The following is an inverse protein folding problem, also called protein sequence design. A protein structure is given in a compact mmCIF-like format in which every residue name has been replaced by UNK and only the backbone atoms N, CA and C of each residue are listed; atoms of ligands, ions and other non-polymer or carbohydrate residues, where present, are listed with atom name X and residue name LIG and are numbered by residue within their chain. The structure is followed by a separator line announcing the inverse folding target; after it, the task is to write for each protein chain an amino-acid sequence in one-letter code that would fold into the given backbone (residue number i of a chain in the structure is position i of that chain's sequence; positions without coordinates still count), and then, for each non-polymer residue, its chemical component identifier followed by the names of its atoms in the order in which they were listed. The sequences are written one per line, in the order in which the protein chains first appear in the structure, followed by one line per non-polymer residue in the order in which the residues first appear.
data_IF_884593049871
#
_entry.id   IF_884593049871
#
_cell.length_a   1.000
_cell.length_b   1.000
_cell.length_c   1.000
_cell.angle_alpha   90.00
_cell.angle_beta   90.00
_cell.angle_gamma   90.00
#
_symmetry.space_group_name_H-M   'P 1'
#
loop_
_entity.id
_entity.type
_entity.pdbx_description
1 polymer ?
#
# COMPACT_ATOMS: atom_id res chain seq x y z
N UNK A 1 9.36 11.17 3.69
CA UNK A 1 9.40 10.46 4.72
C UNK A 1 10.20 11.37 5.83
N UNK A 2 9.59 11.58 7.03
CA UNK A 2 9.92 12.54 7.73
C UNK A 2 10.66 11.64 8.76
N UNK A 3 11.73 11.51 9.25
CA UNK A 3 12.08 10.96 10.41
C UNK A 3 12.37 12.01 11.91
N UNK A 4 12.28 11.19 12.77
CA UNK A 4 11.93 11.90 14.09
C UNK A 4 13.63 12.05 14.41
N UNK A 5 13.81 13.27 15.03
CA UNK A 5 15.12 13.43 15.12
C UNK A 5 15.72 13.38 16.77
N UNK A 6 14.89 12.89 17.19
CA UNK A 6 14.88 12.49 18.66
C UNK A 6 14.83 11.21 18.69
N UNK A 7 13.76 10.03 18.52
CA UNK A 7 14.18 9.05 18.39
C UNK A 7 14.88 8.01 17.42
N UNK A 8 14.70 8.77 16.27
CA UNK A 8 15.15 8.28 14.84
C UNK A 8 14.60 7.18 14.35
N UNK A 9 13.04 7.07 14.59
CA UNK A 9 12.38 6.24 13.95
C UNK A 9 11.79 7.33 12.58
N UNK A 10 11.45 6.14 11.82
CA UNK A 10 11.02 6.60 10.28
C UNK A 10 9.44 6.90 10.47
N UNK A 11 8.68 7.93 9.72
CA UNK A 11 7.32 7.39 9.45
C UNK A 11 7.65 7.49 7.71
N UNK A 12 6.30 6.52 7.68
CA UNK A 12 5.93 6.24 5.68
C UNK A 12 4.62 6.74 5.57
N UNK A 13 3.93 7.58 4.50
CA UNK A 13 2.46 7.63 4.52
C UNK A 13 2.49 8.02 3.03
N UNK A 14 1.72 7.42 2.41
CA UNK A 14 1.38 8.26 0.82
C UNK A 14 -0.06 8.33 0.54
N UNK A 15 -0.40 9.94 -0.07
CA UNK A 15 -1.87 9.95 -0.82
C UNK A 15 -1.26 10.07 -2.11
N UNK A 16 -2.49 9.70 -2.98
CA UNK A 16 -2.63 10.22 -4.48
C UNK A 16 -3.58 11.10 -4.12
N UNK A 17 -3.69 12.65 -4.72
CA UNK A 17 -4.94 13.91 -4.81
C UNK A 17 -4.57 14.23 -6.23
N UNK A 18 -5.78 14.63 -6.29
CA UNK A 18 -6.12 15.45 -7.81
C UNK A 18 -7.09 16.99 -7.07
N UNK A 19 -6.26 17.67 -7.87
CA UNK A 19 -7.00 19.03 -7.73
C UNK A 19 -7.68 19.29 -8.50
N UNK A 20 -8.88 20.00 -8.53
CA UNK A 20 -9.92 20.19 -9.40
C UNK A 20 -9.97 18.91 -10.12
N UNK A 21 -10.77 18.06 -11.26
CA UNK A 21 -10.95 17.30 -11.75
C UNK A 21 -10.47 16.50 -11.97
N UNK A 22 -10.69 14.71 -11.73
CA UNK A 22 -9.73 14.00 -12.13
C UNK A 22 -10.61 12.99 -13.28
N UNK A 23 -9.52 12.71 -14.54
CA UNK A 23 -9.72 12.18 -15.34
C UNK A 23 -10.54 10.92 -14.75
N UNK A 24 -11.52 10.04 -15.30
CA UNK A 24 -12.74 9.09 -15.30
C UNK A 24 -11.38 7.82 -15.03
N UNK A 25 -10.58 7.60 -15.87
CA UNK A 25 -9.30 6.04 -15.91
C UNK A 25 -8.77 6.60 -14.60
N UNK A 26 -8.43 7.79 -14.03
CA UNK A 26 -7.45 7.81 -12.70
C UNK A 26 -8.85 7.83 -11.23
N UNK A 27 -10.25 8.30 -11.74
CA UNK A 27 -10.89 8.22 -10.54
C UNK A 27 -11.32 6.35 -10.34
N UNK A 28 -11.09 5.48 -11.79
CA UNK A 28 -11.52 4.12 -11.48
C UNK A 28 -10.26 3.55 -10.55
N UNK A 29 -9.19 3.70 -10.81
CA UNK A 29 -8.23 3.29 -10.79
C UNK A 29 -7.66 3.54 -8.75
N UNK A 30 -7.96 5.02 -8.44
CA UNK A 30 -8.05 5.16 -7.25
C UNK A 30 -8.94 4.42 -6.70
N UNK A 31 -10.51 4.45 -6.97
CA UNK A 31 -11.92 3.44 -6.15
C UNK A 31 -10.69 2.03 -5.97
N UNK A 32 -10.30 1.41 -6.96
CA UNK A 32 -10.12 0.32 -6.39
C UNK A 32 -8.70 -0.15 -5.47
N UNK A 33 -7.75 0.94 -5.89
CA UNK A 33 -6.56 0.79 -4.76
C UNK A 33 -6.86 1.38 -3.65
N UNK A 34 -7.93 2.24 -3.20
CA UNK A 34 -8.57 2.40 -2.12
C UNK A 34 -9.10 1.29 -1.46
N UNK A 35 -10.23 0.59 -2.48
CA UNK A 35 -10.71 -0.76 -1.74
C UNK A 35 -9.54 -1.90 -1.77
N UNK A 36 -9.09 -2.26 -2.04
CA UNK A 36 -7.96 -2.91 -2.03
C UNK A 36 -7.13 -3.01 -0.86
N UNK A 37 -6.92 -1.50 -0.65
CA UNK A 37 -5.73 -1.40 0.74
C UNK A 37 -6.75 -1.19 1.64
N UNK A 38 -7.69 -0.98 2.13
CA UNK A 38 -9.18 -1.26 3.01
C UNK A 38 -9.18 -2.74 3.35
N UNK A 39 -9.20 -3.47 2.08
CA UNK A 39 -8.97 -5.08 2.76
C UNK A 39 -8.04 -5.63 2.98
N UNK A 40 -6.81 -5.33 2.35
CA UNK A 40 -5.66 -5.67 2.97
C UNK A 40 -5.18 -5.35 4.79
N UNK A 41 -5.81 -4.23 4.93
CA UNK A 41 -5.93 -3.62 6.14
C UNK A 41 -6.49 -4.47 7.47
N UNK A 42 -7.55 -5.16 6.85
CA UNK A 42 -8.83 -5.96 7.74
C UNK A 42 -8.03 -7.21 7.72
N UNK A 43 -6.82 -8.04 7.03
CA UNK A 43 -6.19 -9.10 6.65
C UNK A 43 -5.43 -9.44 7.35
N UNK A 44 -4.93 -8.49 8.35
CA UNK A 44 -3.63 -8.11 8.95
C UNK A 44 -3.79 -8.54 10.36
N UNK A 45 -3.19 -9.50 10.85
CA UNK A 45 -3.32 -10.00 11.88
C UNK A 45 -1.82 -10.84 12.45
N UNK A 46 -1.25 -10.85 13.83
CA UNK A 46 -0.38 -11.98 13.61
C UNK A 46 -0.48 -13.17 13.37
N UNK A 47 0.60 -13.81 13.06
CA UNK A 47 0.85 -14.89 12.30
C UNK A 47 0.39 -14.84 10.36
N UNK A 48 0.22 -14.36 10.05
CA UNK A 48 -0.62 -14.15 8.53
C UNK A 48 1.22 -13.79 7.84
N UNK A 49 1.10 -14.37 6.76
CA UNK A 49 2.32 -14.46 6.17
C UNK A 49 2.28 -13.20 4.96
N UNK A 50 3.00 -12.42 4.90
CA UNK A 50 3.34 -11.66 4.08
C UNK A 50 2.66 -11.46 2.86
N UNK A 51 2.73 -12.70 1.78
CA UNK A 51 3.20 -13.08 0.54
C UNK A 51 1.24 -13.51 0.21
N UNK A 52 0.44 -13.72 1.30
CA UNK A 52 -1.32 -14.14 1.70
C UNK A 52 -1.70 -12.73 1.12
N UNK A 53 -0.92 -11.42 1.61
CA UNK A 53 -1.24 -10.16 1.95
C UNK A 53 -1.06 -9.56 0.47
N UNK A 54 -0.33 -9.82 0.16
CA UNK A 54 -0.12 -9.47 -1.95
C UNK A 54 -0.46 -10.61 -2.85
N UNK A 55 -0.55 -11.58 -2.23
CA UNK A 55 -1.43 -12.31 -3.41
C UNK A 55 -3.39 -11.56 -3.28
N UNK A 56 -3.20 -11.74 -2.11
CA UNK A 56 -4.70 -10.84 -1.82
C UNK A 56 -4.96 -9.37 -2.69
N UNK A 57 -4.05 -8.74 -2.41
CA UNK A 57 -4.23 -7.17 -3.52
C UNK A 57 -3.80 -7.85 -4.91
N UNK A 58 -2.94 -8.87 -4.96
CA UNK A 58 -2.74 -8.98 -6.57
C UNK A 58 -4.20 -9.61 -7.50
N UNK A 59 -4.61 -10.78 -6.83
CA UNK A 59 -6.12 -10.96 -7.50
C UNK A 59 -7.35 -10.10 -6.96
N UNK A 60 -6.93 -9.04 -6.27
CA UNK A 60 -8.62 -8.18 -6.07
C UNK A 60 -8.26 -7.41 -7.43
N UNK A 61 -6.99 -6.85 -7.79
CA UNK A 61 -6.84 -5.89 -8.99
C UNK A 61 -7.14 -6.88 -10.32
N UNK A 62 -6.21 -7.98 -10.73
CA UNK A 62 -7.10 -8.66 -11.39
C UNK A 62 -8.01 -9.21 -12.13
N UNK A 63 -8.89 -9.32 -10.81
CA UNK A 63 -10.17 -9.83 -10.63
C UNK A 63 -10.87 -8.49 -10.95
N UNK A 64 -10.14 -7.16 -11.23
CA UNK A 64 -11.03 -6.15 -11.58
C UNK A 64 -10.80 -5.05 -13.25
N UNK A 65 -10.03 -6.39 -13.17
CA UNK A 65 -9.40 -6.16 -14.66
C UNK A 65 -7.84 -5.16 -14.86
N UNK A 66 -7.51 -5.22 -13.97
CA UNK A 66 -6.35 -4.31 -13.83
C UNK A 66 -4.53 -5.23 -13.72
N UNK A 67 -4.52 -5.75 -15.09
CA UNK A 67 -3.36 -6.26 -15.35
C UNK A 67 -2.28 -5.90 -14.58
N UNK A 68 -1.30 -6.66 -14.48
CA UNK A 68 0.20 -6.50 -14.31
C UNK A 68 0.64 -6.66 -14.94
N UNK A 69 2.33 -6.61 -15.74
CA UNK A 69 2.75 -6.79 -16.50
C UNK A 69 4.00 -5.78 -17.75
N UNK A 70 3.83 -6.25 -18.98
CA UNK A 70 4.89 -4.68 -19.52
C UNK A 70 4.12 -4.55 -20.94
N UNK A 71 3.77 -3.39 -21.24
CA UNK A 71 3.32 -2.60 -21.66
C UNK A 71 4.00 -1.33 -22.63
N UNK A 72 4.47 -1.51 -24.04
CA UNK A 72 5.38 -0.74 -24.82
C UNK A 72 6.93 -0.70 -24.09
N UNK A 73 7.63 -2.01 -23.50
CA UNK A 73 8.63 -1.89 -22.93
C UNK A 73 8.63 -1.19 -21.86
N UNK A 74 7.03 -1.01 -20.55
CA UNK A 74 7.14 -0.76 -19.54
C UNK A 74 6.63 -1.21 -18.31
N UNK A 75 7.06 -1.76 -17.52
CA UNK A 75 6.32 -2.28 -16.46
C UNK A 75 4.94 -1.55 -16.39
N UNK A 76 3.87 -2.36 -15.97
CA UNK A 76 2.51 -1.65 -15.74
C UNK A 76 1.73 -2.45 -14.46
N UNK A 77 0.56 -2.10 -14.11
CA UNK A 77 -0.15 -2.45 -12.68
C UNK A 77 0.91 -2.56 -11.81
N UNK A 78 0.35 -3.47 -10.83
CA UNK A 78 1.57 -3.27 -9.29
C UNK A 78 2.57 -3.86 -9.44
N UNK A 79 3.45 -3.38 -9.75
CA UNK A 79 4.84 -3.73 -9.67
C UNK A 79 5.82 -3.50 -9.00
N UNK A 80 5.14 -3.29 -7.83
CA UNK A 80 5.93 -3.37 -6.37
C UNK A 80 5.67 -4.16 -4.84
N UNK A 81 6.17 -4.60 -4.26
CA UNK A 81 5.82 -5.09 -3.26
C UNK A 81 4.56 -3.80 -2.31
N UNK A 82 3.76 -5.17 -1.50
CA UNK A 82 2.46 -4.49 -0.74
C UNK A 82 2.91 -3.66 0.24
N UNK A 83 4.29 -3.86 0.87
CA UNK A 83 4.94 -3.05 2.08
C UNK A 83 6.11 -3.80 2.65
N UNK A 84 6.74 -2.91 3.92
CA UNK A 84 7.80 -3.29 4.46
C UNK A 84 7.68 -2.97 6.16
N UNK A 85 8.45 -2.95 6.59
CA UNK A 85 8.74 -3.13 8.01
C UNK A 85 9.47 -1.19 8.00
N UNK A 86 9.30 -0.55 9.12
CA UNK A 86 9.13 1.18 9.25
C UNK A 86 10.05 1.23 10.71
N UNK A 87 10.73 1.35 10.85
CA UNK A 87 11.83 1.38 12.08
C UNK A 87 12.91 2.53 12.42
N UNK A 88 14.17 2.25 12.80
CA UNK A 88 15.15 2.99 12.53
C UNK A 88 15.91 3.26 11.38
N UNK A 89 15.44 1.93 10.10
CA UNK A 89 15.70 2.23 8.48
C UNK A 89 14.06 2.27 8.26
N UNK A 90 13.97 2.99 7.02
CA UNK A 90 13.02 3.53 6.69
C UNK A 90 12.22 1.93 5.68
N UNK A 91 13.36 1.24 5.18
CA UNK A 91 12.79 -0.26 4.75
C UNK A 91 13.64 -1.24 5.40
N UNK A 92 12.95 -1.84 6.50
CA UNK A 92 13.52 -2.70 7.41
C UNK A 92 12.42 -4.11 7.02
N UNK A 93 13.00 -5.24 7.59
CA UNK A 93 12.32 -6.36 8.02
C UNK A 93 10.69 -6.59 8.89
N UNK A 94 9.70 -7.28 9.03
CA UNK A 94 9.48 -8.11 8.00
C UNK A 94 9.09 -7.26 6.47
N UNK A 95 9.51 -8.17 5.40
CA UNK A 95 8.71 -7.97 4.03
C UNK A 95 7.36 -8.09 3.80
N UNK A 96 6.51 -7.12 2.70
CA UNK A 96 5.30 -7.85 2.49
C UNK A 96 5.08 -7.89 0.98
N UNK A 97 5.19 -9.18 0.88
CA UNK A 97 5.49 -9.41 -0.43
C UNK A 97 5.89 -10.40 -1.49
N UNK A 98 6.19 -10.61 -2.42
CA UNK A 98 5.95 -12.13 -2.89
C UNK A 98 7.15 -13.42 -2.14
N UNK A 99 7.67 -12.72 -1.48
CA UNK A 99 9.15 -13.35 -0.14
C UNK A 99 7.98 -13.42 0.94
N UNK A 100 7.54 -14.11 1.10
CA UNK A 100 6.45 -14.72 2.50
C UNK A 100 7.43 -14.23 3.86
N UNK A 101 7.12 -13.59 4.64
CA UNK A 101 7.50 -13.23 5.79
C UNK A 101 6.46 -13.29 7.08
N UNK A 102 6.62 -14.09 7.99
CA UNK A 102 5.42 -14.15 9.14
C UNK A 102 5.35 -12.74 9.62
N UNK A 103 4.37 -12.11 9.78
CA UNK A 103 4.41 -11.23 10.65
C UNK A 103 3.75 -11.43 12.01
N UNK A 104 4.66 -10.72 12.85
CA UNK A 104 4.51 -10.62 14.38
C UNK A 104 3.83 -9.51 15.04
N UNK A 105 2.95 -10.02 15.96
CA UNK A 105 2.43 -8.75 16.96
C UNK A 105 3.82 -7.61 17.28
N UNK A 106 3.19 -6.36 17.06
CA UNK A 106 4.03 -4.82 17.71
C UNK A 106 4.76 -4.97 16.26
N UNK A 107 5.14 -5.66 14.93
CA UNK A 107 5.72 -5.08 13.90
C UNK A 107 4.92 -4.04 13.58
N UNK A 108 5.78 -2.85 12.81
CA UNK A 108 5.34 -1.74 12.84
C UNK A 108 5.89 -2.08 10.88
N UNK A 109 4.45 -2.28 10.03
CA UNK A 109 4.54 -2.08 8.57
C UNK A 109 3.64 -1.21 8.09
N UNK A 110 4.25 -0.92 6.64
CA UNK A 110 3.05 -0.25 5.74
C UNK A 110 2.33 -1.47 4.91
N UNK A 111 1.34 -0.63 4.70
CA UNK A 111 0.29 -1.53 3.10
C UNK A 111 0.42 -0.20 2.42
N UNK A 112 0.46 -0.41 0.86
CA UNK A 112 0.68 0.55 -0.47
C UNK A 112 0.64 -0.18 -1.16
N UNK A 113 -0.37 -0.44 -1.70
CA UNK A 113 -1.17 -1.46 -2.97
C UNK A 113 -1.04 0.62 -4.22
N UNK A 114 -0.45 0.28 -4.77
CA UNK A 114 -0.55 0.66 -6.03
C UNK A 114 -0.50 0.32 -7.41
N UNK A 115 -1.16 1.29 -8.66
CA UNK A 115 -1.35 0.81 -10.02
C UNK A 115 -0.50 1.85 -10.61
N UNK A 116 0.01 1.57 -11.89
CA UNK A 116 0.88 2.66 -12.70
C UNK A 116 0.34 2.48 -14.57
N UNK A 117 0.07 2.96 -14.92
CA UNK A 117 0.03 2.91 -16.63
C UNK A 117 0.30 4.56 -16.97
N UNK A 118 1.28 4.25 -17.88
CA UNK A 118 2.18 5.08 -18.84
C UNK A 118 0.98 5.57 -19.40
N UNK A 119 0.79 6.89 -19.78
CA UNK A 119 -0.27 7.49 -19.93
C UNK A 119 -1.46 8.05 -19.25
N UNK A 120 -1.82 7.13 -18.53
CA UNK A 120 -3.12 7.62 -17.82
C UNK A 120 -2.61 7.98 -15.81
N UNK A 121 -1.80 7.48 -15.59
CA UNK A 121 -1.37 7.93 -13.93
C UNK A 121 -0.77 6.47 -13.53
N UNK A 122 -0.52 7.26 -11.83
CA UNK A 122 -0.15 6.32 -11.03
C UNK A 122 -0.89 6.48 -9.78
N UNK A 123 -1.31 5.83 -9.22
CA UNK A 123 -2.36 5.92 -7.27
C UNK A 123 -1.66 5.12 -6.39
N UNK A 124 -0.92 5.22 -5.36
CA UNK A 124 -1.03 4.54 -4.52
C UNK A 124 -1.59 4.93 -3.09
N UNK A 125 -2.00 4.23 -2.67
CA UNK A 125 -2.32 4.83 -1.04
C UNK A 125 -1.68 3.81 0.24
N UNK A 126 -1.32 4.07 0.83
CA UNK A 126 -0.29 3.95 1.70
C UNK A 126 -0.55 4.21 3.70
N UNK A 127 -0.24 3.29 4.45
CA UNK A 127 -0.56 3.44 5.39
C UNK A 127 0.36 2.90 6.25
N UNK A 128 0.92 3.59 7.81
CA UNK A 128 2.06 2.29 8.65
C UNK A 128 0.70 2.29 9.45
N UNK A 129 0.98 0.79 10.23
CA UNK A 129 0.27 0.40 10.81
C UNK A 129 0.96 -0.64 11.69
N UNK A 130 0.91 -0.67 13.12
CA UNK A 130 1.23 -1.34 14.08
C UNK A 130 0.32 -2.84 14.22
N UNK A 131 0.97 -3.90 14.44
CA UNK A 131 0.03 -5.11 14.29
C UNK A 131 -0.13 -5.20 15.34
N UNK A 132 -1.79 -5.59 16.27
CA UNK A 132 -1.96 -5.95 17.57
C UNK A 132 -2.28 -7.57 17.56
N UNK A 133 -3.05 -7.65 18.62
CA UNK A 133 -3.40 -9.46 19.22
C UNK A 133 -3.98 -9.46 18.15
N UNK A 134 -5.22 -8.70 17.68
CA UNK A 134 -6.01 -9.05 16.90
C UNK A 134 -6.59 -8.55 15.69
N UNK A 135 -5.96 -7.91 15.57
CA UNK A 135 -5.62 -7.42 13.91
C UNK A 135 -4.01 -5.62 13.50
N UNK A 136 -4.71 -4.59 13.44
CA UNK A 136 -3.40 -4.06 13.01
C UNK A 136 -4.38 -1.67 13.63
N UNK A 137 -3.56 -1.51 13.94
CA UNK A 137 -4.13 0.16 14.47
C UNK A 137 -2.47 1.20 13.25
N UNK A 138 -3.68 1.52 12.45
CA UNK A 138 -3.31 2.91 11.88
C UNK A 138 -2.53 4.07 12.94
N UNK A 139 -1.29 4.13 12.49
CA UNK A 139 -0.32 4.83 13.10
C UNK A 139 -0.55 6.77 12.80
N UNK A 140 -0.64 6.82 11.38
CA UNK A 140 -0.86 8.37 10.89
C UNK A 140 -1.97 8.18 10.27
N UNK A 141 -3.19 9.54 10.79
CA UNK A 141 -4.40 9.39 9.97
C UNK A 141 -4.54 10.68 9.31
N UNK A 142 -4.69 10.47 7.98
CA UNK A 142 -4.35 11.51 7.12
C UNK A 142 -5.64 10.92 5.45
N UNK A 143 -6.70 12.34 5.67
CA UNK A 143 -7.61 11.84 4.46
C UNK A 143 -7.12 11.19 3.27
N UNK A 144 -8.10 10.42 3.21
CA UNK A 144 -7.85 9.24 1.73
C UNK A 144 -8.99 10.30 0.70
N UNK A 145 -9.40 11.81 0.92
CA UNK A 145 -9.83 12.21 -0.57
C UNK A 145 -9.11 12.24 -1.61
N UNK A 146 -9.74 11.89 -2.77
CA UNK A 146 -8.70 11.73 -3.85
C UNK A 146 -9.18 13.32 -4.73
N UNK A 147 -10.30 14.13 -4.74
CA UNK A 147 -10.20 15.59 -5.01
C UNK A 147 -10.47 16.65 -4.27
N UNK A 148 -9.53 17.17 -4.25
CA UNK A 148 -9.31 18.51 -3.47
C UNK A 148 -9.56 19.76 -4.41
N UNK A 149 -10.74 20.45 -3.97
CA UNK A 149 -11.29 21.49 -4.26
C UNK A 149 -10.13 22.72 -4.15
#
# INVERSE_FOLDING_TARGET
FPRDETTGYWGDLTRTVCKGEAPTALKKIYNIVLKTQKQALKKLHPNVCGDEIHHHIVSTFEAAGFVTGESGGKHVGFIHGTGHGVGLDIHERPRIGRSGEVLCEGDVVTIEPGLYYPGVGGVRIEDTVVLKADGCEILATCSKKFILS
#
